data_IF_115082444088
#
_entry.id   IF_115082444088
#
_cell.length_a   1.000
_cell.length_b   1.000
_cell.length_c   1.000
_cell.angle_alpha   90.00
_cell.angle_beta   90.00
_cell.angle_gamma   90.00
#
_symmetry.space_group_name_H-M   'P 1'
#
loop_
_entity.id
_entity.type
_entity.pdbx_description
1 polymer ?
#
# COMPACT_ATOMS: atom_id res chain seq x y z
N UNK A 1 -3.68 4.03 -10.15
CA UNK A 1 -5.06 3.54 -9.57
C UNK A 1 -4.79 4.86 -8.59
N UNK A 2 -5.93 5.93 -8.81
CA UNK A 2 -6.54 6.26 -7.89
C UNK A 2 -7.85 5.97 -7.19
N UNK A 3 -7.84 6.08 -6.08
CA UNK A 3 -9.06 5.39 -4.97
C UNK A 3 -9.74 6.33 -5.47
N UNK A 4 -10.61 6.91 -5.68
CA UNK A 4 -11.57 8.34 -5.49
C UNK A 4 -12.28 7.77 -4.09
N UNK A 5 -12.02 8.84 -3.37
CA UNK A 5 -12.71 9.03 -1.55
C UNK A 5 -13.16 9.94 -1.60
N UNK A 6 -14.70 10.07 -1.07
CA UNK A 6 -15.78 10.78 -0.90
C UNK A 6 -14.87 11.69 0.35
N UNK A 7 -15.34 13.56 0.22
CA UNK A 7 -14.76 13.95 0.85
C UNK A 7 -15.07 13.89 2.46
N UNK A 8 -15.61 12.81 3.17
CA UNK A 8 -15.67 12.91 4.45
C UNK A 8 -15.43 11.50 4.65
N UNK A 9 -14.34 11.08 5.23
CA UNK A 9 -13.90 9.95 5.85
C UNK A 9 -14.42 9.82 7.31
N UNK A 10 -15.19 8.79 7.53
CA UNK A 10 -15.76 8.74 8.54
C UNK A 10 -14.31 8.01 9.59
N UNK A 11 -14.29 7.30 10.75
CA UNK A 11 -13.27 7.02 11.71
C UNK A 11 -12.90 6.06 11.50
N UNK A 12 -12.87 5.06 10.61
CA UNK A 12 -12.48 4.28 10.41
C UNK A 12 -12.09 4.41 9.15
N UNK A 13 -12.62 5.02 8.14
CA UNK A 13 -12.14 5.68 6.62
C UNK A 13 -10.40 6.62 7.55
N UNK A 14 -10.41 7.20 8.37
CA UNK A 14 -9.28 7.77 8.78
C UNK A 14 -8.04 7.49 9.34
N UNK A 15 -8.22 6.06 9.87
CA UNK A 15 -7.31 5.06 10.09
C UNK A 15 -6.60 4.29 8.91
N UNK A 16 -7.44 4.35 8.18
CA UNK A 16 -6.56 3.65 7.03
C UNK A 16 -6.50 4.66 5.83
N UNK A 17 -6.41 5.56 6.06
CA UNK A 17 -5.72 6.72 5.16
C UNK A 17 -4.47 7.17 6.13
N UNK A 18 -4.37 7.15 7.61
CA UNK A 18 -2.89 6.95 8.37
C UNK A 18 -2.03 6.18 7.58
N UNK A 19 -0.69 6.93 8.32
CA UNK A 19 0.40 5.91 8.32
C UNK A 19 0.25 4.93 9.27
N UNK A 20 0.35 3.97 9.02
CA UNK A 20 1.31 3.05 10.50
C UNK A 20 2.03 3.40 11.10
N UNK A 21 3.00 4.15 10.90
CA UNK A 21 3.92 3.93 11.61
C UNK A 21 4.22 5.55 11.83
N UNK A 22 5.12 6.35 12.74
CA UNK A 22 5.52 7.58 13.16
C UNK A 22 6.08 8.44 11.92
N UNK A 23 5.49 9.34 10.94
CA UNK A 23 6.74 9.78 10.29
C UNK A 23 6.59 11.81 10.49
N UNK A 24 7.31 12.03 10.61
CA UNK A 24 8.25 13.49 10.58
C UNK A 24 7.14 14.30 10.08
N UNK A 25 7.09 15.06 10.46
CA UNK A 25 6.54 16.69 9.51
C UNK A 25 7.68 17.22 8.15
N UNK A 26 7.34 17.09 6.98
CA UNK A 26 7.91 17.07 5.77
C UNK A 26 8.72 15.95 5.34
N UNK A 27 8.79 14.65 6.03
CA UNK A 27 9.04 13.61 5.70
C UNK A 27 7.99 12.73 5.25
N UNK A 28 8.55 11.54 4.15
CA UNK A 28 7.55 10.60 3.29
C UNK A 28 7.55 9.10 4.46
N UNK A 29 8.86 9.01 5.10
CA UNK A 29 9.16 7.68 5.33
C UNK A 29 9.27 8.22 7.10
N UNK A 30 8.76 6.64 7.88
CA UNK A 30 8.93 6.35 9.40
C UNK A 30 10.43 6.86 9.85
N UNK A 31 9.94 7.71 11.35
CA UNK A 31 11.20 7.62 11.75
C UNK A 31 12.21 6.66 12.04
N UNK A 32 13.56 6.57 11.78
CA UNK A 32 14.45 5.64 12.37
C UNK A 32 14.20 4.58 13.21
N UNK A 33 14.15 3.64 13.52
CA UNK A 33 14.44 2.75 14.56
C UNK A 33 12.72 2.35 14.88
N UNK A 34 12.12 2.77 14.36
CA UNK A 34 11.03 2.30 14.20
C UNK A 34 9.39 2.10 15.42
N UNK A 35 10.12 3.48 15.74
CA UNK A 35 9.17 4.58 16.99
C UNK A 35 7.57 4.29 16.28
N UNK A 36 6.66 3.86 17.50
CA UNK A 36 4.99 4.32 17.54
C UNK A 36 4.42 3.79 16.02
N UNK A 37 5.27 2.38 15.35
CA UNK A 37 5.00 1.51 14.77
C UNK A 37 3.17 0.91 14.64
N UNK A 38 2.04 1.05 14.31
CA UNK A 38 1.22 0.53 14.50
C UNK A 38 1.28 -1.13 14.95
N UNK A 39 0.57 -2.01 15.76
CA UNK A 39 0.06 -2.93 16.40
C UNK A 39 -0.15 -3.75 15.22
N UNK A 40 -1.36 -3.76 14.58
CA UNK A 40 -1.42 -4.51 13.73
C UNK A 40 -2.18 -3.48 12.31
N UNK A 41 -1.25 -3.89 10.93
CA UNK A 41 -1.05 -3.08 10.04
C UNK A 41 -2.08 -3.98 8.92
N UNK A 42 -3.16 -3.97 8.99
CA UNK A 42 -4.39 -4.75 8.20
C UNK A 42 -5.50 -3.24 8.51
N UNK A 43 -5.12 -2.74 9.39
CA UNK A 43 -6.32 -1.57 9.71
C UNK A 43 -5.71 -0.40 8.63
N UNK A 44 -4.45 -0.65 8.17
CA UNK A 44 -3.90 0.97 7.85
C UNK A 44 -3.92 0.46 6.12
N UNK A 45 -3.90 1.45 5.27
CA UNK A 45 -3.45 1.47 3.93
C UNK A 45 -2.16 1.77 3.57
N UNK A 46 -1.54 2.37 3.95
CA UNK A 46 -0.09 3.38 3.96
C UNK A 46 0.89 2.89 5.69
N UNK A 47 1.49 2.25 5.37
CA UNK A 47 2.56 1.97 6.16
C UNK A 47 3.71 3.10 6.61
N UNK A 48 3.89 3.70 5.64
CA UNK A 48 4.60 5.51 6.03
C UNK A 48 3.42 6.32 5.07
N UNK A 49 4.09 7.90 4.66
CA UNK A 49 3.16 8.70 4.18
C UNK A 49 2.78 8.29 2.42
N UNK A 50 3.55 7.41 1.79
CA UNK A 50 3.92 7.21 0.46
C UNK A 50 3.89 5.79 -0.06
N UNK A 51 4.30 4.27 1.65
CA UNK A 51 4.46 3.05 0.41
C UNK A 51 2.64 2.37 1.16
N UNK A 52 2.37 1.60 0.37
CA UNK A 52 1.61 0.39 0.94
C UNK A 52 2.09 -0.21 2.47
N UNK A 53 0.84 -0.66 2.90
CA UNK A 53 1.13 -1.82 3.64
C UNK A 53 1.50 -3.27 3.02
N UNK A 54 1.86 -4.16 3.75
CA UNK A 54 1.50 -5.64 3.05
C UNK A 54 0.79 -5.89 2.90
N UNK A 55 -0.40 -5.52 3.33
CA UNK A 55 -1.44 -6.33 2.80
C UNK A 55 -2.12 -6.12 1.78
N UNK A 56 -2.11 -4.25 2.11
CA UNK A 56 -2.75 -3.72 -0.18
C UNK A 56 -1.44 -4.84 -0.90
N UNK A 57 -0.48 -4.89 -0.59
CA UNK A 57 0.59 -5.27 -1.68
C UNK A 57 0.41 -6.61 -2.01
N UNK A 58 -0.47 -7.38 -1.07
CA UNK A 58 -0.45 -8.44 -1.17
C UNK A 58 -2.46 -8.90 -2.05
N UNK A 59 -2.73 -7.74 -1.38
CA UNK A 59 -4.25 -7.75 -2.25
C UNK A 59 -3.90 -7.29 -3.62
N UNK A 60 -2.95 -6.60 -4.58
CA UNK A 60 -2.67 -6.31 -5.46
C UNK A 60 -1.90 -6.97 -6.34
N UNK A 61 -0.53 -7.80 -5.51
CA UNK A 61 0.46 -8.68 -6.01
C UNK A 61 0.19 -9.77 -6.87
N UNK A 62 -0.85 -9.93 -7.30
CA UNK A 62 -1.59 -11.55 -7.96
C UNK A 62 -1.89 -10.84 -8.98
N UNK A 63 -2.72 -9.98 -9.49
CA UNK A 63 -2.79 -8.70 -10.96
C UNK A 63 -1.67 -8.59 -11.56
N UNK A 64 -0.65 -8.37 -10.61
CA UNK A 64 0.93 -7.88 -11.56
C UNK A 64 1.62 -9.50 -11.90
N UNK A 65 1.47 -9.99 -10.76
CA UNK A 65 1.84 -11.71 -11.26
C UNK A 65 1.03 -12.51 -12.74
N UNK A 66 0.45 -12.69 -12.52
CA UNK A 66 -0.66 -13.27 -13.72
C UNK A 66 -1.10 -11.63 -15.15
N UNK A 67 -0.78 -10.48 -14.87
CA UNK A 67 -1.60 -9.59 -15.61
C UNK A 67 -2.83 -9.77 -16.05
N UNK A 68 -3.84 -9.79 -14.98
CA UNK A 68 -5.14 -9.98 -15.22
C UNK A 68 -5.75 -8.90 -16.01
N UNK A 69 -5.30 -7.46 -16.02
CA UNK A 69 -5.68 -6.92 -17.25
C UNK A 69 -4.23 -6.17 -17.67
N UNK A 70 -4.02 -5.91 -18.95
CA UNK A 70 -2.66 -5.27 -19.57
C UNK A 70 -2.63 -4.22 -19.11
N UNK A 71 -3.37 -3.33 -18.19
CA UNK A 71 -2.31 -2.22 -17.68
C UNK A 71 -1.72 -2.56 -16.27
N UNK A 72 -2.28 -4.10 -15.69
CA UNK A 72 -1.41 -4.34 -14.85
C UNK A 72 -0.08 -4.58 -14.73
N UNK A 73 0.47 -5.61 -16.12
CA UNK A 73 1.39 -5.72 -16.39
C UNK A 73 1.91 -5.56 -17.84
N UNK A 74 2.46 -5.17 -18.82
CA UNK A 74 2.61 -5.38 -20.01
C UNK A 74 4.04 -5.22 -20.80
N UNK A 75 4.70 -6.01 -21.62
CA UNK A 75 3.99 -6.57 -22.67
C UNK A 75 3.85 -8.52 -22.10
N UNK A 76 5.04 -8.57 -20.77
CA UNK A 76 4.88 -9.61 -20.24
C UNK A 76 4.80 -9.32 -18.49
N UNK A 77 4.05 -10.45 -17.95
CA UNK A 77 4.08 -10.36 -16.53
C UNK A 77 5.21 -10.95 -15.94
N UNK A 78 5.18 -11.14 -14.47
CA UNK A 78 6.12 -11.74 -13.63
C UNK A 78 6.44 -13.21 -13.72
N UNK A 79 5.17 -13.92 -13.47
CA UNK A 79 4.93 -15.24 -14.10
C UNK A 79 5.39 -16.07 -15.40
N UNK A 80 5.26 -15.31 -16.53
CA UNK A 80 5.96 -15.24 -17.71
C UNK A 80 7.85 -15.39 -17.81
N UNK A 81 8.36 -14.04 -17.46
CA UNK A 81 9.65 -14.34 -16.84
C UNK A 81 10.42 -14.71 -16.28
N UNK A 82 9.32 -15.25 -15.25
CA UNK A 82 9.76 -16.54 -14.09
C UNK A 82 9.67 -18.22 -14.57
N UNK A 83 9.25 -18.20 -15.64
CA UNK A 83 9.04 -19.45 -15.88
C UNK A 83 9.21 -19.73 -17.51
N UNK A 84 10.52 -18.98 -17.61
CA UNK A 84 11.20 -19.43 -19.26
C UNK A 84 12.14 -19.71 -19.02
#
# INVERSE_FOLDING_TARGET
>A
MAIGISQNPGPALLRLMKPCCRVAEGSYTCIPNGKDVCIDRSHYLFFDNIHPTENVLKSVAPRYYSALKQSDAYPYDIKELTLR
#
